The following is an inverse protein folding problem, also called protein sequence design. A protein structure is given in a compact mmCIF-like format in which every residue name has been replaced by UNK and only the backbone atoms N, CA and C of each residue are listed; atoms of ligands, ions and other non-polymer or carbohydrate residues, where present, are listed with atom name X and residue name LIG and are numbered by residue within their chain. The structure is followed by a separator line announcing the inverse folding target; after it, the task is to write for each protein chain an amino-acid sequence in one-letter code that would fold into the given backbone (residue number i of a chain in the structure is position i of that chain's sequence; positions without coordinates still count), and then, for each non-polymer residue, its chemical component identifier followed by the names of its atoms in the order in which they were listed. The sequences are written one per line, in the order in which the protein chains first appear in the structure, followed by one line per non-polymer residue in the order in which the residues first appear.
data_IF_916525319960
#
_entry.id   IF_916525319960
#
_cell.length_a   1.000
_cell.length_b   1.000
_cell.length_c   1.000
_cell.angle_alpha   90.00
_cell.angle_beta   90.00
_cell.angle_gamma   90.00
#
_symmetry.space_group_name_H-M   'P 1'
#
loop_
_entity.id
_entity.type
_entity.pdbx_description
1 polymer ?
#
# COMPACT_ATOMS: atom_id res chain seq x y z
N UNK A 1 -54.35 -10.82 34.49
CA UNK A 1 -53.02 -11.30 35.12
C UNK A 1 -52.17 -10.45 34.93
N UNK A 2 -51.67 -9.47 35.16
CA UNK A 2 -50.21 -8.45 34.85
C UNK A 2 -49.46 -9.51 35.23
N UNK A 3 -48.22 -9.28 34.62
CA UNK A 3 -46.94 -10.02 34.14
C UNK A 3 -46.20 -9.51 35.47
N UNK A 4 -45.58 -10.35 36.25
CA UNK A 4 -44.33 -10.46 37.17
C UNK A 4 -43.56 -9.58 37.26
N UNK A 5 -43.14 -9.31 35.95
CA UNK A 5 -41.68 -8.73 35.45
C UNK A 5 -42.16 -7.61 34.45
N UNK A 6 -41.39 -6.49 34.61
CA UNK A 6 -41.45 -5.09 33.77
C UNK A 6 -40.27 -5.02 33.40
N UNK A 7 -39.45 -4.67 32.51
CA UNK A 7 -38.61 -4.56 31.25
C UNK A 7 -38.73 -2.72 30.88
N UNK A 8 -37.72 -1.97 31.01
CA UNK A 8 -37.09 -0.67 30.86
C UNK A 8 -36.06 -0.73 30.31
N UNK A 9 -35.52 0.38 29.23
CA UNK A 9 -34.59 0.97 28.26
C UNK A 9 -34.23 1.92 28.94
N UNK A 10 -33.01 1.96 28.98
CA UNK A 10 -31.98 3.19 29.43
C UNK A 10 -31.40 4.13 28.46
N UNK A 11 -31.19 5.15 28.45
CA UNK A 11 -30.96 6.15 27.53
C UNK A 11 -29.49 5.53 27.29
N UNK A 12 -28.98 4.78 27.47
CA UNK A 12 -27.56 4.02 27.28
C UNK A 12 -28.26 2.89 26.06
N UNK A 13 -29.07 2.50 26.11
CA UNK A 13 -29.89 1.34 25.26
C UNK A 13 -29.84 -0.06 26.13
N UNK A 14 -29.32 -0.20 27.45
CA UNK A 14 -29.53 -1.12 28.29
C UNK A 14 -30.61 -1.55 28.61
N UNK A 15 -31.33 -2.48 28.82
CA UNK A 15 -32.76 -2.97 29.67
C UNK A 15 -32.27 -3.60 30.96
N UNK A 16 -32.62 -3.24 31.66
CA UNK A 16 -33.43 -3.75 32.88
C UNK A 16 -34.40 -4.11 33.56
N UNK A 17 -34.56 -5.50 34.20
CA UNK A 17 -35.36 -5.87 34.75
C UNK A 17 -36.06 -5.82 35.97
N UNK A 18 -37.46 -5.75 36.22
CA UNK A 18 -37.69 -5.69 37.74
C UNK A 18 -39.29 -6.13 38.21
N UNK A 19 -39.18 -6.73 39.02
CA UNK A 19 -40.60 -7.16 39.49
C UNK A 19 -40.96 -6.53 40.75
N UNK A 20 -42.34 -6.64 41.01
CA UNK A 20 -42.99 -6.45 42.31
C UNK A 20 -43.35 -7.28 43.16
N UNK A 21 -43.62 -7.30 43.97
CA UNK A 21 -44.59 -8.30 44.71
C UNK A 21 -45.13 -7.41 45.97
N UNK A 22 -46.42 -7.63 45.38
CA UNK A 22 -47.54 -6.69 46.73
C UNK A 22 -48.30 -7.50 48.20
N UNK A 23 -47.48 -7.55 49.07
CA UNK A 23 -48.58 -7.83 50.26
C UNK A 23 -49.00 -7.28 50.94
N UNK A 24 -50.06 -7.23 51.81
CA UNK A 24 -51.11 -6.78 52.37
C UNK A 24 -51.00 -5.31 52.68
N UNK A 25 -49.25 -5.20 53.25
CA UNK A 25 -49.02 -3.69 53.92
C UNK A 25 -47.97 -3.29 53.16
N UNK A 26 -47.13 -4.12 52.41
CA UNK A 26 -45.58 -3.85 51.48
C UNK A 26 -45.45 -4.07 50.65
N UNK A 27 -45.12 -2.96 49.66
CA UNK A 27 -44.63 -3.40 48.38
C UNK A 27 -42.97 -3.20 48.09
N UNK A 28 -42.50 -4.51 47.96
CA UNK A 28 -41.22 -5.04 46.99
C UNK A 28 -40.92 -5.02 46.02
N UNK A 29 -39.83 -4.16 45.97
CA UNK A 29 -39.30 -4.44 44.28
C UNK A 29 -38.42 -5.05 44.32
N UNK A 30 -38.21 -5.68 43.65
CA UNK A 30 -36.99 -6.81 43.29
C UNK A 30 -36.30 -6.11 41.83
N UNK A 31 -35.35 -5.54 42.19
CA UNK A 31 -34.37 -5.19 40.39
C UNK A 31 -33.41 -6.00 40.27
N UNK A 32 -32.77 -6.53 38.88
CA UNK A 32 -32.19 -7.65 38.75
C UNK A 32 -31.17 -6.21 38.35
N UNK A 33 -29.87 -7.10 39.03
CA UNK A 33 -28.73 -6.09 39.00
C UNK A 33 -28.01 -6.23 37.73
N UNK A 34 -28.36 -7.31 37.49
CA UNK A 34 -27.34 -7.42 35.86
C UNK A 34 -27.81 -6.37 34.83
N UNK A 35 -27.97 -5.98 33.80
CA UNK A 35 -28.30 -5.07 32.75
C UNK A 35 -28.39 -5.37 31.39
N UNK A 36 -29.00 -5.82 30.73
CA UNK A 36 -28.66 -6.37 29.09
C UNK A 36 -28.04 -5.10 28.31
N UNK A 37 -27.18 -4.62 28.14
CA UNK A 37 -26.35 -3.68 27.39
C UNK A 37 -25.86 -4.65 26.06
N UNK A 38 -25.90 -3.80 24.85
CA UNK A 38 -25.90 -4.24 23.46
C UNK A 38 -24.42 -4.50 23.68
N UNK A 39 -23.56 -5.02 22.86
CA UNK A 39 -22.23 -5.32 23.23
C UNK A 39 -21.58 -4.24 22.33
N UNK A 40 -20.33 -3.24 22.60
CA UNK A 40 -20.09 -2.86 22.03
C UNK A 40 -19.58 -2.54 20.88
N UNK A 41 -19.03 -1.86 19.54
CA UNK A 41 -18.57 -1.91 18.43
C UNK A 41 -17.49 -2.73 18.49
N UNK A 42 -17.01 -3.62 17.59
CA UNK A 42 -15.96 -4.62 17.48
C UNK A 42 -14.94 -3.47 17.19
N UNK A 43 -13.56 -2.97 18.02
CA UNK A 43 -12.72 -2.53 18.08
C UNK A 43 -11.85 -2.68 16.92
N UNK A 44 -11.49 -4.10 17.35
CA UNK A 44 -10.32 -4.97 16.23
C UNK A 44 -10.59 -4.50 14.80
N UNK A 45 -11.80 -5.00 14.41
CA UNK A 45 -12.76 -5.40 13.07
C UNK A 45 -12.15 -3.13 12.19
N UNK A 46 -12.42 -2.23 13.03
CA UNK A 46 -12.28 -0.97 13.08
C UNK A 46 -11.11 -0.30 12.96
N UNK A 47 -9.68 -0.71 13.27
CA UNK A 47 -8.75 -0.55 13.72
C UNK A 47 -7.93 -1.41 12.47
N UNK A 48 -8.46 -2.80 12.10
CA UNK A 48 -8.04 -3.84 11.00
C UNK A 48 -8.50 -2.73 9.92
N UNK A 49 -9.63 -2.23 9.47
CA UNK A 49 -10.06 -1.34 8.40
C UNK A 49 -9.10 -0.14 8.23
N UNK A 50 -9.43 0.73 9.61
CA UNK A 50 -8.44 1.76 9.23
C UNK A 50 -6.57 1.42 8.36
N UNK A 51 -6.16 0.64 9.05
CA UNK A 51 -4.74 0.04 8.61
C UNK A 51 -4.66 -0.26 7.06
N UNK A 52 -5.62 -0.90 7.03
CA UNK A 52 -5.99 -1.66 5.48
C UNK A 52 -6.25 -0.11 4.33
N UNK A 53 -6.94 0.54 5.03
CA UNK A 53 -7.24 2.00 4.32
C UNK A 53 -6.30 2.51 3.71
N UNK A 54 -5.12 2.71 4.81
CA UNK A 54 -3.90 3.85 4.86
C UNK A 54 -2.94 2.93 4.04
N UNK A 55 -2.92 1.54 4.08
CA UNK A 55 -1.81 0.79 3.63
C UNK A 55 -2.62 1.32 1.95
N UNK A 56 -3.43 0.98 1.61
CA UNK A 56 -4.25 0.66 0.50
C UNK A 56 -3.73 1.82 -0.05
N UNK A 57 -4.29 3.28 0.34
CA UNK A 57 -4.17 4.75 -0.43
C UNK A 57 -2.58 4.42 -0.67
N UNK A 58 -1.39 3.96 0.09
CA UNK A 58 -0.43 4.18 0.08
C UNK A 58 -0.07 3.70 -1.14
N UNK A 59 0.47 2.09 -1.17
CA UNK A 59 -0.44 1.22 -2.57
C UNK A 59 -0.66 2.07 -3.77
N UNK A 60 -1.54 2.76 -3.83
CA UNK A 60 -2.11 3.19 -5.16
C UNK A 60 -1.11 4.40 -5.45
N UNK A 61 -0.64 5.20 -4.68
CA UNK A 61 0.01 6.76 -4.57
C UNK A 61 1.15 5.58 -5.35
N UNK A 62 2.12 4.83 -4.87
CA UNK A 62 3.64 4.31 -5.23
C UNK A 62 2.94 3.85 -6.64
N UNK A 63 1.96 3.22 -7.07
CA UNK A 63 1.45 2.47 -8.22
C UNK A 63 1.80 3.80 -9.24
N UNK A 64 0.72 4.90 -9.08
CA UNK A 64 0.95 6.03 -9.53
C UNK A 64 2.09 6.56 -10.25
N UNK A 65 2.57 6.80 -8.75
CA UNK A 65 4.06 7.31 -8.52
C UNK A 65 5.66 6.24 -9.78
N UNK A 66 5.09 5.00 -9.39
CA UNK A 66 5.71 4.42 -9.99
C UNK A 66 5.60 4.17 -12.06
N UNK A 67 4.07 4.44 -12.01
CA UNK A 67 4.35 4.73 -13.66
C UNK A 67 4.84 6.16 -14.36
N UNK A 68 4.78 6.98 -13.88
CA UNK A 68 4.87 8.26 -14.22
C UNK A 68 6.61 8.52 -14.14
N UNK A 69 7.45 7.57 -12.96
CA UNK A 69 8.94 7.55 -13.38
C UNK A 69 9.16 6.51 -14.07
N UNK A 70 8.37 5.24 -14.74
CA UNK A 70 8.79 4.84 -15.33
C UNK A 70 8.58 5.35 -17.21
N UNK A 71 7.63 6.00 -17.05
CA UNK A 71 7.21 6.74 -18.22
C UNK A 71 8.45 7.69 -18.44
N UNK A 72 8.70 8.57 -17.62
CA UNK A 72 9.75 9.78 -17.63
C UNK A 72 10.73 8.54 -17.83
N UNK A 73 11.18 7.81 -17.54
CA UNK A 73 12.61 7.05 -17.54
C UNK A 73 13.07 6.32 -19.39
N UNK A 74 11.53 5.74 -19.69
CA UNK A 74 11.64 5.64 -21.07
C UNK A 74 12.03 6.54 -21.91
N UNK A 75 11.30 7.81 -21.65
CA UNK A 75 11.40 8.78 -22.68
C UNK A 75 12.66 9.25 -22.77
N UNK A 76 13.17 9.32 -21.57
CA UNK A 76 15.03 10.07 -21.86
C UNK A 76 15.74 9.08 -22.13
N UNK A 77 15.08 7.36 -21.70
CA UNK A 77 16.28 6.43 -22.33
C UNK A 77 15.57 6.23 -24.34
N UNK A 78 14.49 6.73 -24.82
CA UNK A 78 14.68 6.97 -26.08
C UNK A 78 15.65 7.83 -26.62
N UNK A 79 15.59 9.20 -25.66
CA UNK A 79 16.16 10.61 -26.46
C UNK A 79 17.78 9.93 -26.25
N UNK A 80 18.36 9.63 -24.99
CA UNK A 80 19.85 8.67 -24.82
C UNK A 80 19.96 7.90 -25.85
N UNK A 81 19.20 6.69 -26.20
CA UNK A 81 19.90 6.07 -27.19
C UNK A 81 19.84 6.68 -28.53
N UNK A 82 19.07 7.61 -28.90
CA UNK A 82 19.08 8.24 -29.97
C UNK A 82 20.30 9.09 -30.38
N UNK A 83 20.72 10.03 -29.18
CA UNK A 83 21.86 10.50 -28.87
C UNK A 83 23.30 9.55 -28.80
N UNK A 84 23.16 8.64 -28.26
CA UNK A 84 24.42 7.66 -28.37
C UNK A 84 24.50 7.36 -30.13
N UNK A 85 23.38 6.93 -30.31
CA UNK A 85 23.45 6.66 -32.08
C UNK A 85 24.39 7.55 -33.10
N UNK A 86 23.71 9.12 -32.62
CA UNK A 86 24.32 10.10 -33.58
C UNK A 86 25.79 10.32 -33.14
N UNK A 87 26.39 10.14 -31.93
CA UNK A 87 27.11 9.98 -30.68
C UNK A 87 28.37 9.26 -31.47
N UNK A 88 27.92 8.28 -32.16
CA UNK A 88 28.52 7.27 -32.48
C UNK A 88 29.26 7.79 -34.19
N UNK A 89 29.02 8.98 -34.49
CA UNK A 89 28.59 9.66 -35.72
C UNK A 89 29.26 10.72 -35.96
N UNK A 90 30.79 10.90 -35.75
CA UNK A 90 31.60 11.02 -36.80
C UNK A 90 32.64 10.22 -36.27
N UNK A 91 32.79 8.63 -36.78
CA UNK A 91 33.59 7.93 -37.39
C UNK A 91 33.26 7.97 -38.92
N UNK A 92 33.18 9.26 -39.48
CA UNK A 92 33.52 9.20 -41.20
C UNK A 92 34.60 9.63 -41.00
N UNK A 93 35.46 8.64 -41.18
CA UNK A 93 37.10 8.82 -41.62
C UNK A 93 36.41 9.73 -42.58
N UNK A 94 36.79 11.30 -42.86
CA UNK A 94 37.04 11.94 -44.28
C UNK A 94 37.47 11.09 -45.46
N UNK A 95 36.86 11.48 -46.51
CA UNK A 95 37.82 10.95 -47.51
C UNK A 95 38.85 11.24 -47.76
N UNK A 96 39.48 12.62 -47.48
CA UNK A 96 40.85 12.73 -47.42
C UNK A 96 41.37 12.40 -46.08
N UNK A 97 41.21 11.81 -45.35
CA UNK A 97 41.78 11.21 -44.03
C UNK A 97 42.45 9.74 -44.12
N UNK A 98 43.88 9.95 -44.79
CA UNK A 98 45.14 8.46 -44.45
C UNK A 98 45.40 8.82 -43.29
N UNK A 99 45.79 7.42 -43.17
CA UNK A 99 45.97 6.89 -41.39
C UNK A 99 47.28 7.38 -41.40
N UNK A 100 48.24 8.13 -40.57
CA UNK A 100 49.28 8.48 -40.53
C UNK A 100 50.66 7.60 -39.96
N UNK A 101 49.97 6.52 -39.49
CA UNK A 101 50.24 4.92 -39.08
C UNK A 101 50.92 4.43 -40.31
N UNK A 102 52.25 4.18 -40.28
CA UNK A 102 53.10 3.78 -41.16
C UNK A 102 53.12 2.23 -40.36
N UNK A 103 52.26 0.85 -40.83
CA UNK A 103 52.25 -0.02 -39.98
C UNK A 103 54.08 -0.68 -40.83
N UNK A 104 55.51 -0.87 -40.37
CA UNK A 104 56.69 -1.12 -40.90
C UNK A 104 56.40 -2.88 -41.06
N UNK A 105 56.66 -3.41 -41.92
CA UNK A 105 56.36 -5.24 -41.88
C UNK A 105 58.01 -4.99 -41.53
N UNK A 106 58.12 -5.98 -40.87
CA UNK A 106 60.05 -6.84 -40.36
C UNK A 106 59.93 -7.64 -41.35
N UNK A 107 60.77 -6.90 -42.50
CA UNK A 107 61.23 -8.38 -43.32
C UNK A 107 62.16 -9.66 -42.66
N UNK A 108 62.84 -9.42 -41.53
CA UNK A 108 63.51 -10.55 -40.98
C UNK A 108 62.68 -11.18 -40.02
N UNK A 109 61.44 -10.53 -39.55
CA UNK A 109 60.37 -11.31 -38.62
C UNK A 109 59.89 -12.94 -39.51
N UNK A 110 60.80 -13.90 -39.25
CA UNK A 110 60.22 -15.58 -39.05
C UNK A 110 59.85 -15.39 -37.46
N UNK A 111 58.82 -15.67 -37.81
CA UNK A 111 58.21 -15.97 -36.33
C UNK A 111 58.94 -17.58 -35.88
N UNK A 112 59.35 -17.31 -34.84
CA UNK A 112 60.04 -18.38 -34.03
C UNK A 112 59.35 -19.42 -33.50
N UNK A 113 58.99 -20.43 -33.89
CA UNK A 113 57.64 -21.12 -33.85
C UNK A 113 58.57 -22.53 -32.85
N UNK A 114 58.00 -22.67 -31.74
CA UNK A 114 58.16 -23.65 -30.56
C UNK A 114 59.48 -23.59 -30.42
#
# INVERSE_FOLDING_TARGET
KLPTTCQETDDEGCTYYYSYINKENMTVVHVVENKDCPEGPDVLLIVLAVIGGIVGIGIILLILWKILTAMADRREYQKFEQDRARSKWHKEKNPLYQSAISTVQNPTFVGAKS
#
